data_IF_770119037651
#
_entry.id   IF_770119037651
#
_cell.length_a   1.000
_cell.length_b   1.000
_cell.length_c   1.000
_cell.angle_alpha   90.00
_cell.angle_beta   90.00
_cell.angle_gamma   90.00
#
_symmetry.space_group_name_H-M   'P 1'
#
loop_
_entity.id
_entity.type
_entity.pdbx_description
1 polymer ?
#
# COMPACT_ATOMS: atom_id res chain seq x y z
N UNK A 1 -57.47 3.93 37.20
CA UNK A 1 -58.69 4.53 36.34
C UNK A 1 -58.54 4.77 34.93
N UNK A 2 -58.66 3.88 33.84
CA UNK A 2 -59.15 3.52 33.00
C UNK A 2 -60.25 4.40 32.01
N UNK A 3 -59.58 5.40 31.74
CA UNK A 3 -60.98 6.09 30.89
C UNK A 3 -60.94 5.80 29.21
N UNK A 4 -62.52 4.76 29.28
CA UNK A 4 -62.40 4.33 27.66
C UNK A 4 -62.68 5.84 27.10
N UNK A 5 -62.04 5.88 25.64
CA UNK A 5 -62.32 7.13 24.22
C UNK A 5 -63.88 6.90 24.21
N UNK A 6 -64.53 7.73 24.02
CA UNK A 6 -65.77 7.68 24.26
C UNK A 6 -66.78 7.50 22.78
N UNK A 7 -67.93 6.80 22.85
CA UNK A 7 -68.22 6.17 21.53
C UNK A 7 -68.32 7.22 20.09
N UNK A 8 -68.38 8.63 20.45
CA UNK A 8 -68.48 9.49 19.53
C UNK A 8 -67.32 9.35 18.50
N UNK A 9 -66.21 9.28 18.91
CA UNK A 9 -64.91 9.14 18.08
C UNK A 9 -64.91 7.77 16.95
N UNK A 10 -65.39 6.71 17.58
CA UNK A 10 -65.92 5.09 16.79
C UNK A 10 -66.62 5.98 15.84
N UNK A 11 -67.89 6.83 16.22
CA UNK A 11 -68.91 6.48 15.01
C UNK A 11 -68.39 7.60 13.72
N UNK A 12 -67.87 8.41 14.67
CA UNK A 12 -67.13 9.62 13.31
C UNK A 12 -65.93 8.84 12.48
N UNK A 13 -65.40 7.78 12.89
CA UNK A 13 -64.17 6.99 11.95
C UNK A 13 -64.91 6.27 10.91
N UNK A 14 -66.15 5.53 11.63
CA UNK A 14 -67.16 4.98 10.97
C UNK A 14 -67.66 5.49 9.66
N UNK A 15 -68.34 6.49 9.77
CA UNK A 15 -68.75 7.65 8.57
C UNK A 15 -67.64 7.72 7.64
N UNK A 16 -66.89 8.78 8.24
CA UNK A 16 -65.40 9.15 7.50
C UNK A 16 -64.39 7.48 6.71
N UNK A 17 -65.12 6.37 6.81
CA UNK A 17 -64.68 5.55 5.67
C UNK A 17 -65.34 5.03 5.37
N UNK A 18 -67.01 5.08 5.59
CA UNK A 18 -67.85 4.98 4.40
C UNK A 18 -67.93 6.32 3.10
N UNK A 19 -67.43 7.11 3.31
CA UNK A 19 -67.81 8.10 2.33
C UNK A 19 -66.50 7.80 1.61
N UNK A 20 -65.38 7.22 2.08
CA UNK A 20 -64.04 6.74 1.67
C UNK A 20 -64.35 5.72 0.64
N UNK A 21 -65.25 4.72 0.73
CA UNK A 21 -65.40 3.65 0.45
C UNK A 21 -66.61 4.04 -0.66
N UNK A 22 -67.68 4.43 -0.78
CA UNK A 22 -67.97 5.38 -1.98
C UNK A 22 -67.49 6.57 -3.06
N UNK A 23 -66.72 7.00 -2.79
CA UNK A 23 -65.58 7.23 -3.92
C UNK A 23 -64.91 6.63 -4.79
N UNK A 24 -64.17 5.39 -3.95
CA UNK A 24 -63.66 4.83 -4.78
C UNK A 24 -63.90 3.75 -5.25
N UNK A 25 -65.38 3.67 -5.77
CA UNK A 25 -65.93 2.98 -6.39
C UNK A 25 -66.50 3.87 -7.60
N UNK A 26 -65.83 3.67 -8.63
CA UNK A 26 -65.91 4.28 -10.24
C UNK A 26 -67.25 3.70 -10.75
N UNK A 27 -67.83 4.38 -11.31
CA UNK A 27 -69.13 4.07 -11.99
C UNK A 27 -69.09 3.16 -12.94
N UNK A 28 -70.10 1.99 -13.06
CA UNK A 28 -70.06 0.97 -13.46
C UNK A 28 -70.53 1.73 -14.97
N UNK A 29 -69.35 2.31 -16.13
CA UNK A 29 -69.27 2.98 -17.25
C UNK A 29 -70.15 1.33 -18.22
N UNK A 30 -70.96 1.95 -19.15
CA UNK A 30 -71.76 0.67 -19.70
C UNK A 30 -71.02 0.80 -21.01
N UNK A 31 -71.03 -0.52 -21.14
CA UNK A 31 -70.88 -1.37 -22.74
C UNK A 31 -71.04 -0.32 -24.12
N UNK A 32 -70.15 0.75 -24.67
CA UNK A 32 -70.60 1.24 -25.66
C UNK A 32 -68.66 0.73 -27.04
N UNK A 33 -69.85 0.20 -27.61
CA UNK A 33 -68.31 -0.48 -28.86
C UNK A 33 -67.33 0.69 -29.38
N UNK A 34 -66.09 0.02 -29.57
CA UNK A 34 -65.14 0.38 -29.85
C UNK A 34 -65.18 0.75 -31.51
N UNK A 35 -64.99 1.62 -32.03
CA UNK A 35 -65.02 2.11 -33.46
C UNK A 35 -63.75 2.66 -33.69
N UNK A 36 -62.64 2.12 -33.42
CA UNK A 36 -61.12 2.83 -33.61
C UNK A 36 -60.62 2.78 -34.72
N UNK A 37 -60.63 3.77 -35.46
CA UNK A 37 -60.04 4.31 -36.52
C UNK A 37 -58.06 4.22 -36.80
N UNK A 38 -58.36 3.58 -37.95
CA UNK A 38 -56.74 2.96 -38.44
C UNK A 38 -56.23 3.76 -39.27
N UNK A 39 -55.15 4.25 -39.15
CA UNK A 39 -54.53 4.97 -40.23
C UNK A 39 -54.08 3.91 -41.09
N UNK A 40 -53.66 4.42 -42.48
CA UNK A 40 -53.43 3.62 -43.48
C UNK A 40 -52.02 3.31 -43.53
N UNK A 41 -51.15 3.26 -42.86
CA UNK A 41 -49.61 2.73 -42.56
C UNK A 41 -49.28 1.81 -41.38
N UNK A 42 -50.46 1.39 -40.69
CA UNK A 42 -50.83 0.22 -40.06
C UNK A 42 -51.05 -0.92 -40.70
N UNK A 43 -50.12 -1.92 -40.50
CA UNK A 43 -50.55 -3.56 -40.71
C UNK A 43 -50.67 -4.13 -39.19
N UNK A 44 -52.17 -4.72 -39.38
CA UNK A 44 -52.34 -5.54 -38.13
C UNK A 44 -51.52 -6.93 -37.70
N UNK A 45 -51.86 -7.41 -36.45
CA UNK A 45 -50.66 -8.19 -36.31
C UNK A 45 -51.59 -9.73 -36.48
N UNK A 46 -50.87 -10.09 -37.43
CA UNK A 46 -50.99 -11.36 -37.66
C UNK A 46 -50.24 -12.18 -37.01
N UNK A 47 -50.66 -13.00 -36.81
CA UNK A 47 -50.53 -14.10 -35.69
C UNK A 47 -49.17 -14.87 -36.01
N UNK A 48 -47.95 -14.93 -35.59
CA UNK A 48 -47.07 -16.09 -35.24
C UNK A 48 -45.96 -15.45 -34.75
N UNK A 49 -45.52 -16.17 -33.92
CA UNK A 49 -43.73 -16.10 -33.02
C UNK A 49 -44.11 -14.54 -31.82
N UNK A 50 -44.41 -15.63 -31.08
CA UNK A 50 -43.71 -15.04 -29.16
C UNK A 50 -42.12 -14.46 -29.34
N UNK A 51 -41.35 -13.79 -29.55
CA UNK A 51 -40.52 -13.45 -29.23
C UNK A 51 -40.61 -12.12 -27.91
N UNK A 52 -40.23 -12.76 -27.03
CA UNK A 52 -40.57 -11.59 -25.17
C UNK A 52 -38.85 -11.00 -26.28
N UNK A 53 -39.52 -9.32 -25.92
CA UNK A 53 -38.37 -8.44 -25.81
C UNK A 53 -38.68 -7.60 -24.21
N UNK A 54 -37.67 -7.87 -23.26
CA UNK A 54 -37.69 -7.56 -22.04
C UNK A 54 -37.70 -6.30 -22.21
N UNK A 55 -38.55 -5.19 -21.33
CA UNK A 55 -38.30 -4.01 -20.61
C UNK A 55 -37.26 -4.01 -19.66
N UNK A 56 -36.53 -2.81 -20.46
CA UNK A 56 -34.62 -2.42 -19.66
C UNK A 56 -34.98 -1.88 -18.44
N UNK A 57 -35.38 -2.32 -17.35
CA UNK A 57 -35.52 -1.92 -16.26
C UNK A 57 -35.11 -3.00 -15.02
N UNK A 58 -34.18 -2.92 -15.16
CA UNK A 58 -33.59 -4.32 -13.51
C UNK A 58 -34.10 -4.10 -12.16
N UNK A 59 -35.71 -4.78 -12.32
CA UNK A 59 -35.80 -5.19 -11.25
C UNK A 59 -35.38 -6.01 -10.28
N UNK A 60 -34.64 -5.61 -8.93
CA UNK A 60 -33.69 -6.36 -7.89
C UNK A 60 -34.51 -7.01 -7.76
N UNK A 61 -34.04 -8.46 -8.06
CA UNK A 61 -34.16 -9.59 -7.62
C UNK A 61 -34.53 -9.63 -6.17
N UNK A 62 -35.63 -10.97 -5.81
CA UNK A 62 -35.78 -11.51 -4.73
C UNK A 62 -34.58 -11.45 -3.40
N UNK A 63 -33.81 -11.05 -3.56
CA UNK A 63 -32.38 -10.99 -2.38
C UNK A 63 -31.90 -9.59 -2.26
N UNK A 64 -33.12 -8.42 -2.41
CA UNK A 64 -32.84 -7.00 -2.05
C UNK A 64 -33.54 -7.48 -0.69
N UNK A 65 -34.12 -7.87 -0.01
CA UNK A 65 -33.76 -7.85 1.33
C UNK A 65 -32.74 -7.98 2.37
N UNK A 66 -32.45 -6.48 2.57
CA UNK A 66 -31.95 -6.03 3.77
C UNK A 66 -30.92 -6.85 4.70
N UNK A 67 -29.57 -7.34 4.30
CA UNK A 67 -28.36 -7.73 4.99
C UNK A 67 -28.03 -6.97 5.55
N UNK A 68 -28.55 -6.72 6.83
CA UNK A 68 -28.08 -5.66 8.45
C UNK A 68 -26.24 -6.25 7.86
N UNK A 69 -25.65 -5.82 7.45
CA UNK A 69 -24.09 -6.00 7.89
C UNK A 69 -23.72 -6.04 9.54
N UNK A 70 -24.20 -6.68 9.97
CA UNK A 70 -23.59 -7.03 11.43
C UNK A 70 -22.25 -7.51 11.16
N UNK A 71 -21.49 -6.58 11.31
CA UNK A 71 -19.99 -6.80 11.18
C UNK A 71 -20.01 -8.35 12.38
N UNK A 72 -19.60 -9.56 12.01
CA UNK A 72 -19.43 -10.84 13.03
C UNK A 72 -17.73 -10.95 13.28
N UNK A 73 -17.75 -10.70 14.47
CA UNK A 73 -16.05 -10.65 14.54
C UNK A 73 -15.40 -11.54 14.60
N UNK A 74 -16.13 -12.74 14.32
CA UNK A 74 -15.39 -14.19 13.37
C UNK A 74 -14.64 -13.89 12.29
N UNK A 75 -15.25 -12.89 11.76
CA UNK A 75 -14.16 -12.42 10.32
C UNK A 75 -12.85 -11.70 10.38
N UNK A 76 -12.23 -11.66 11.70
CA UNK A 76 -10.95 -10.82 11.68
C UNK A 76 -9.92 -12.39 12.40
N UNK A 77 -10.62 -13.12 12.89
CA UNK A 77 -9.60 -14.14 13.73
C UNK A 77 -9.05 -15.19 12.83
N UNK A 78 -7.96 -15.87 12.72
CA UNK A 78 -7.53 -16.91 11.46
C UNK A 78 -7.65 -17.99 12.26
N UNK A 79 -7.94 -19.15 11.32
CA UNK A 79 -8.46 -20.80 11.35
C UNK A 79 -8.11 -21.05 12.42
N UNK A 80 -7.04 -21.09 13.18
CA UNK A 80 -6.67 -21.75 14.35
C UNK A 80 -7.86 -21.48 15.53
N UNK A 81 -8.24 -20.14 15.67
CA UNK A 81 -8.44 -19.05 16.93
C UNK A 81 -9.94 -19.37 16.53
N UNK A 82 -10.63 -19.95 15.04
CA UNK A 82 -12.17 -19.83 15.60
C UNK A 82 -12.81 -20.71 16.55
N UNK A 83 -13.79 -20.43 17.22
CA UNK A 83 -14.30 -21.16 18.19
C UNK A 83 -14.13 -21.57 19.60
N UNK A 84 -12.70 -20.94 20.45
CA UNK A 84 -12.01 -21.50 21.23
C UNK A 84 -12.50 -20.57 22.49
N UNK A 85 -12.12 -19.16 21.51
CA UNK A 85 -11.86 -17.80 22.74
C UNK A 85 -12.98 -17.36 22.26
N UNK A 86 -14.63 -17.12 23.27
CA UNK A 86 -15.26 -15.88 23.34
C UNK A 86 -14.75 -14.79 23.99
N UNK A 87 -14.49 -13.86 22.66
CA UNK A 87 -13.75 -12.74 23.64
C UNK A 87 -15.04 -11.79 23.66
N UNK A 88 -15.82 -12.35 24.65
CA UNK A 88 -16.79 -11.72 25.89
C UNK A 88 -16.59 -10.14 25.57
N UNK A 89 -17.87 -9.00 25.97
CA UNK A 89 -17.16 -7.55 25.69
C UNK A 89 -16.04 -7.23 26.52
N UNK A 90 -15.83 -8.36 28.20
CA UNK A 90 -15.21 -7.75 28.98
C UNK A 90 -13.74 -7.84 28.53
N UNK A 91 -13.18 -9.06 27.98
CA UNK A 91 -12.25 -8.88 27.29
C UNK A 91 -11.49 -8.07 26.86
N UNK A 92 -12.75 -7.67 26.00
CA UNK A 92 -12.42 -6.41 25.02
C UNK A 92 -12.43 -5.04 25.70
N UNK A 93 -12.91 -4.80 27.02
CA UNK A 93 -12.55 -4.13 27.99
C UNK A 93 -10.95 -3.97 28.70
N UNK A 94 -10.31 -5.19 29.03
CA UNK A 94 -9.30 -5.42 29.42
C UNK A 94 -8.46 -5.29 28.36
N UNK A 95 -8.39 -5.55 27.54
CA UNK A 95 -7.73 -5.27 26.42
C UNK A 95 -7.49 -3.88 26.10
N UNK A 96 -8.26 -2.98 26.19
CA UNK A 96 -8.51 -1.36 25.96
C UNK A 96 -7.67 -0.76 26.79
N UNK A 97 -7.95 -1.10 27.99
CA UNK A 97 -7.61 -0.77 29.41
C UNK A 97 -5.86 -1.01 29.26
N UNK A 98 -5.66 -2.44 28.52
CA UNK A 98 -4.28 -2.64 28.49
C UNK A 98 -3.01 -1.97 27.27
N UNK A 99 -4.09 -1.67 26.55
CA UNK A 99 -3.50 -0.60 25.39
C UNK A 99 -3.33 0.71 25.81
N UNK A 100 -4.24 0.90 26.76
CA UNK A 100 -4.40 2.37 26.93
C UNK A 100 -2.99 2.83 28.23
N UNK A 101 -2.85 1.61 28.93
CA UNK A 101 -1.90 1.50 29.90
C UNK A 101 -0.54 1.68 29.18
N UNK A 102 -0.24 0.46 28.25
CA UNK A 102 0.82 0.85 27.41
C UNK A 102 1.06 2.12 26.43
N UNK A 103 0.29 3.12 25.61
CA UNK A 103 0.75 4.07 25.76
C UNK A 103 0.54 4.80 26.46
N UNK A 104 0.26 5.31 27.81
CA UNK A 104 0.73 5.94 28.33
C UNK A 104 1.99 6.11 28.95
N UNK A 105 2.30 4.72 29.25
CA UNK A 105 3.59 4.04 29.65
C UNK A 105 4.96 4.51 28.64
N UNK A 106 4.59 4.37 27.12
CA UNK A 106 5.16 4.91 26.47
C UNK A 106 5.61 6.14 25.76
N UNK A 107 4.15 7.14 25.96
CA UNK A 107 4.30 8.37 25.81
C UNK A 107 5.39 9.20 27.39
N UNK A 108 4.62 8.15 28.60
CA UNK A 108 5.86 8.98 29.80
C UNK A 108 7.14 8.30 29.25
N UNK A 109 7.43 7.12 28.58
CA UNK A 109 9.21 6.95 28.54
C UNK A 109 9.97 8.35 27.94
N UNK A 110 8.82 8.90 26.47
CA UNK A 110 9.10 9.70 25.19
C UNK A 110 9.10 10.89 26.03
N UNK A 111 8.48 11.30 27.26
CA UNK A 111 8.53 12.69 27.81
C UNK A 111 10.07 12.32 29.00
N UNK A 112 10.37 11.55 29.28
CA UNK A 112 11.59 11.64 30.19
C UNK A 112 12.92 11.14 29.17
N UNK A 113 12.80 10.80 27.90
CA UNK A 113 13.69 10.83 27.48
C UNK A 113 14.53 12.13 27.20
N UNK A 114 15.48 12.35 27.94
CA UNK A 114 16.14 13.93 28.27
C UNK A 114 16.84 14.03 26.96
N UNK A 115 16.88 15.03 26.27
CA UNK A 115 17.52 15.56 24.97
C UNK A 115 18.57 16.04 25.36
N UNK A 116 19.78 14.55 24.93
CA UNK A 116 21.06 14.54 25.13
C UNK A 116 21.21 16.02 24.12
N UNK A 117 21.61 17.03 24.63
CA UNK A 117 21.84 18.42 23.99
C UNK A 117 23.32 18.22 22.83
N UNK A 118 23.39 18.23 22.04
CA UNK A 118 24.99 17.87 21.19
C UNK A 118 25.67 19.35 21.58
N UNK A 119 26.64 19.56 22.11
CA UNK A 119 27.24 21.06 22.40
C UNK A 119 27.99 21.63 20.42
N UNK A 120 26.58 22.46 20.29
CA UNK A 120 27.10 23.07 18.98
C UNK A 120 28.60 23.35 19.17
N UNK A 121 29.47 22.93 18.36
CA UNK A 121 30.84 23.23 18.31
C UNK A 121 30.68 24.97 17.98
N UNK A 122 31.19 25.37 18.58
CA UNK A 122 31.28 26.74 18.66
C UNK A 122 32.73 26.85 17.82
N UNK A 123 32.70 27.34 16.49
CA UNK A 123 33.52 27.80 15.22
C UNK A 123 34.39 28.90 16.20
N UNK A 124 35.67 28.63 16.13
CA UNK A 124 36.63 29.44 16.51
C UNK A 124 37.27 30.44 15.23
N UNK A 125 37.33 31.46 15.63
CA UNK A 125 37.73 31.96 14.03
C UNK A 125 39.57 31.74 13.97
N UNK A 126 39.52 31.37 13.36
CA UNK A 126 41.14 30.97 13.12
C UNK A 126 41.38 31.82 11.98
N UNK A 127 41.98 33.17 12.85
CA UNK A 127 43.34 34.18 11.90
C UNK A 127 44.23 33.28 11.89
N UNK A 128 44.80 33.38 10.24
CA UNK A 128 45.90 32.51 9.80
C UNK A 128 47.15 33.95 10.16
N UNK A 129 48.05 33.39 10.89
CA UNK A 129 49.46 34.28 10.59
C UNK A 129 50.36 34.00 9.39
N UNK A 130 50.47 34.90 8.50
CA UNK A 130 51.48 35.09 7.15
C UNK A 130 52.68 34.04 8.10
N UNK A 131 53.22 33.22 7.07
CA UNK A 131 54.72 32.82 7.18
C UNK A 131 55.26 33.15 6.82
N UNK A 132 56.53 33.76 7.19
CA UNK A 132 57.66 34.38 5.90
C UNK A 132 58.46 33.06 5.77
N UNK A 133 59.19 33.71 4.54
CA UNK A 133 59.82 32.81 3.21
C UNK A 133 60.90 32.69 3.97
N UNK A 134 61.70 31.77 3.55
CA UNK A 134 62.95 30.69 4.39
C UNK A 134 63.92 30.96 2.92
N UNK A 135 65.10 31.75 3.25
CA UNK A 135 66.21 31.42 2.58
C UNK A 135 66.89 30.99 2.89
N UNK A 136 67.20 29.33 2.03
CA UNK A 136 68.28 28.48 1.83
C UNK A 136 69.12 28.81 1.97
N UNK A 137 70.70 27.99 3.41
CA UNK A 137 72.02 28.09 3.03
C UNK A 137 72.24 26.94 3.44
N UNK A 138 73.13 26.14 2.12
CA UNK A 138 73.17 25.02 2.41
C UNK A 138 74.26 24.29 3.71
N UNK A 139 74.11 23.00 3.49
CA UNK A 139 75.28 22.24 3.88
C UNK A 139 74.63 20.84 3.83
N UNK A 140 75.26 19.75 3.64
CA UNK A 140 74.95 18.38 3.72
C UNK A 140 75.33 17.52 4.63
N UNK A 141 74.58 16.24 5.18
CA UNK A 141 75.40 15.68 5.64
C UNK A 141 74.46 14.75 6.73
N UNK A 142 73.76 13.33 6.45
CA UNK A 142 73.71 12.47 6.82
C UNK A 142 71.96 11.97 7.46
N UNK A 143 71.90 10.74 6.91
CA UNK A 143 70.78 9.56 7.90
C UNK A 143 69.37 10.01 7.44
N UNK A 144 69.16 9.01 6.01
CA UNK A 144 67.89 8.89 5.55
C UNK A 144 67.32 7.51 6.39
N UNK A 145 66.43 7.32 7.34
CA UNK A 145 65.75 6.93 7.88
C UNK A 145 64.67 7.30 7.75
N UNK A 146 63.59 6.46 6.95
CA UNK A 146 61.94 5.55 7.15
C UNK A 146 60.99 6.73 5.70
N UNK A 147 60.27 6.36 5.29
CA UNK A 147 59.01 6.82 5.63
C UNK A 147 57.99 5.34 5.69
N UNK A 148 57.35 5.22 6.92
CA UNK A 148 56.49 4.86 7.48
C UNK A 148 54.96 5.85 6.37
N UNK A 149 54.41 5.14 5.48
CA UNK A 149 53.72 5.38 4.99
C UNK A 149 51.99 5.57 6.09
N UNK A 150 52.03 5.89 7.30
CA UNK A 150 50.24 5.94 7.54
C UNK A 150 49.84 7.17 7.00
N UNK A 151 48.56 6.32 5.90
CA UNK A 151 48.17 7.97 5.65
C UNK A 151 46.68 7.37 6.28
N UNK A 152 46.49 7.66 7.50
CA UNK A 152 44.91 7.57 8.43
C UNK A 152 44.45 8.81 7.70
N UNK A 153 44.10 8.76 6.62
CA UNK A 153 43.15 10.09 6.22
C UNK A 153 41.71 9.73 6.75
N UNK A 154 41.24 11.41 7.37
CA UNK A 154 40.53 11.85 8.40
C UNK A 154 39.13 11.01 8.43
N UNK A 155 38.79 10.41 9.31
CA UNK A 155 37.65 10.21 9.58
C UNK A 155 36.20 11.39 9.86
N UNK A 156 35.79 11.34 9.31
CA UNK A 156 34.13 12.35 9.21
C UNK A 156 33.77 11.68 10.33
N UNK A 157 33.31 12.55 11.46
CA UNK A 157 33.34 12.11 12.64
C UNK A 157 31.39 11.78 12.74
N UNK A 158 31.21 10.50 11.89
CA UNK A 158 29.45 10.20 12.00
C UNK A 158 30.02 8.63 11.70
N UNK A 159 29.06 7.86 12.91
CA UNK A 159 28.76 6.11 12.57
C UNK A 159 27.85 6.15 11.49
N UNK A 160 28.01 4.62 11.13
CA UNK A 160 26.41 4.33 10.61
C UNK A 160 26.47 2.53 10.65
N UNK A 161 25.69 2.46 10.94
CA UNK A 161 24.98 1.27 11.46
C UNK A 161 24.45 0.11 10.24
N UNK A 162 24.80 -0.84 10.44
CA UNK A 162 24.80 -1.98 9.32
C UNK A 162 24.41 -3.30 9.99
N UNK A 163 23.52 -3.93 9.52
CA UNK A 163 23.22 -5.27 10.12
C UNK A 163 23.87 -6.54 8.88
N UNK A 164 24.95 -7.17 9.60
CA UNK A 164 25.62 -8.59 9.07
C UNK A 164 24.95 -9.56 9.02
N UNK A 165 24.44 -10.23 7.98
CA UNK A 165 23.47 -11.63 8.23
C UNK A 165 24.53 -12.75 7.63
N UNK A 166 23.90 -13.84 7.52
CA UNK A 166 24.64 -15.23 6.92
C UNK A 166 26.34 -15.68 7.05
N UNK A 167 26.79 -16.29 6.69
CA UNK A 167 27.82 -16.67 5.73
C UNK A 167 29.21 -16.15 6.54
N UNK A 168 28.87 -15.47 8.12
CA UNK A 168 29.82 -15.17 8.38
C UNK A 168 30.27 -15.16 9.89
N UNK A 169 31.09 -15.89 10.52
CA UNK A 169 31.45 -15.57 12.05
C UNK A 169 30.75 -14.87 13.06
N UNK A 170 30.38 -13.85 13.11
CA UNK A 170 29.28 -13.22 14.08
C UNK A 170 28.34 -12.18 13.47
N UNK A 171 27.06 -12.81 12.78
CA UNK A 171 26.02 -12.09 12.76
C UNK A 171 25.60 -11.30 13.69
N UNK A 172 25.31 -9.83 12.84
CA UNK A 172 24.80 -9.18 13.76
C UNK A 172 25.00 -7.41 13.35
N UNK A 173 24.72 -6.79 14.37
CA UNK A 173 24.41 -5.16 13.75
C UNK A 173 26.25 -4.92 14.63
N UNK A 174 26.88 -4.13 13.14
CA UNK A 174 28.21 -3.78 13.50
C UNK A 174 28.15 -2.16 13.42
N UNK A 175 28.78 -1.38 14.00
CA UNK A 175 29.04 0.48 14.01
C UNK A 175 30.11 0.43 13.25
N UNK A 176 30.10 1.02 12.44
CA UNK A 176 31.48 1.45 11.86
C UNK A 176 31.61 2.72 11.35
N UNK A 177 32.47 4.01 10.95
CA UNK A 177 32.79 5.03 11.16
C UNK A 177 31.93 5.16 9.40
N UNK A 178 31.17 6.55 9.26
CA UNK A 178 30.86 7.12 8.13
C UNK A 178 31.73 7.10 6.66
N UNK A 179 31.23 6.16 5.31
CA UNK A 179 32.42 6.09 4.29
C UNK A 179 33.46 4.90 4.44
N UNK A 180 32.65 4.22 5.30
CA UNK A 180 33.35 2.88 5.61
C UNK A 180 32.25 2.12 4.40
N UNK A 181 32.85 0.90 4.05
CA UNK A 181 32.16 -0.18 2.80
C UNK A 181 32.10 -1.27 3.53
N UNK A 182 31.25 -2.14 2.35
CA UNK A 182 30.94 -3.33 2.52
C UNK A 182 32.30 -4.53 3.40
N UNK A 183 33.21 -4.26 2.48
CA UNK A 183 34.30 -5.23 2.46
C UNK A 183 34.84 -4.67 4.68
N UNK A 184 34.51 -3.63 4.62
CA UNK A 184 34.68 -2.90 6.19
C UNK A 184 33.87 -3.86 7.10
N UNK A 185 32.48 -4.09 6.82
CA UNK A 185 31.28 -4.26 7.74
C UNK A 185 31.60 -5.96 7.88
N UNK A 186 31.98 -6.56 6.66
CA UNK A 186 32.46 -8.28 6.94
C UNK A 186 33.76 -8.63 7.78
N UNK A 187 34.25 -7.66 7.62
CA UNK A 187 35.79 -7.64 8.35
C UNK A 187 35.18 -7.77 9.78
N UNK A 188 34.53 -6.52 10.21
CA UNK A 188 33.90 -6.48 11.51
C UNK A 188 33.59 -7.49 11.96
N UNK A 189 32.50 -8.82 11.23
CA UNK A 189 31.74 -9.38 11.36
C UNK A 189 32.76 -10.56 11.59
N UNK A 190 33.85 -10.63 10.97
CA UNK A 190 35.13 -11.79 11.34
C UNK A 190 35.27 -12.42 10.12
N UNK A 191 34.82 -11.69 8.88
CA UNK A 191 35.28 -12.23 7.67
C UNK A 191 34.65 -13.32 6.86
N UNK A 192 34.52 -13.38 5.58
CA UNK A 192 34.19 -14.85 5.19
C UNK A 192 35.01 -14.97 3.90
N UNK A 193 35.13 -16.62 3.75
CA UNK A 193 35.58 -17.07 3.01
C UNK A 193 35.03 -16.63 1.17
N UNK A 194 36.21 -16.10 0.43
CA UNK A 194 35.76 -15.95 -1.10
C UNK A 194 34.77 -16.49 -1.68
N UNK A 195 34.28 -17.75 -1.63
CA UNK A 195 33.04 -17.90 -2.30
C UNK A 195 32.21 -17.30 -1.78
N UNK A 196 31.89 -17.07 -0.65
CA UNK A 196 30.57 -15.82 0.06
C UNK A 196 30.64 -14.64 -0.68
N UNK A 197 31.95 -14.26 -1.25
CA UNK A 197 31.82 -12.97 -1.37
C UNK A 197 31.25 -12.23 -2.82
N UNK A 198 31.70 -13.47 -3.42
CA UNK A 198 32.09 -13.35 -4.55
C UNK A 198 30.74 -12.65 -5.44
N UNK A 199 29.19 -12.80 -4.80
CA UNK A 199 28.24 -12.18 -5.22
C UNK A 199 28.18 -10.61 -4.18
N UNK A 200 28.58 -10.13 -3.72
CA UNK A 200 28.91 -9.10 -2.70
C UNK A 200 29.55 -7.63 -3.41
N UNK A 201 28.67 -6.46 -3.52
CA UNK A 201 29.62 -5.57 -3.89
C UNK A 201 30.55 -5.10 -2.59
N UNK A 202 31.81 -5.51 -2.35
CA UNK A 202 32.67 -5.07 -1.23
C UNK A 202 33.16 -4.09 -1.14
N UNK A 203 33.03 -3.04 -2.51
CA UNK A 203 33.71 -1.57 -2.56
C UNK A 203 32.73 -0.89 -2.25
N UNK A 204 31.20 -1.25 -2.26
CA UNK A 204 30.13 -0.23 -1.67
C UNK A 204 30.10 0.30 -0.99
N UNK A 205 29.93 1.72 -0.91
CA UNK A 205 30.07 2.41 0.57
C UNK A 205 28.36 2.18 1.55
N UNK A 206 28.84 2.04 2.68
CA UNK A 206 27.88 1.75 3.56
C UNK A 206 26.71 2.96 4.04
N UNK A 207 25.58 2.45 3.57
CA UNK A 207 24.49 3.20 4.18
C UNK A 207 23.95 2.76 5.56
N UNK A 208 23.41 4.23 6.52
CA UNK A 208 22.88 3.30 7.49
C UNK A 208 21.77 2.71 7.42
N UNK A 209 21.67 1.86 8.61
CA UNK A 209 20.38 1.09 8.32
C UNK A 209 20.80 -0.17 7.19
N UNK A 210 21.55 -0.34 6.61
CA UNK A 210 21.88 -1.11 5.51
C UNK A 210 21.75 -1.98 6.10
N UNK A 211 20.90 -3.51 4.96
CA UNK A 211 21.38 -4.77 5.45
C UNK A 211 22.48 -5.68 4.17
N UNK A 212 23.54 -6.54 5.21
CA UNK A 212 24.53 -7.03 4.09
C UNK A 212 23.99 -8.61 4.22
N UNK A 213 23.59 -9.44 3.29
CA UNK A 213 23.47 -10.46 3.46
C UNK A 213 24.65 -11.23 3.07
N UNK A 214 25.87 -12.09 3.69
CA UNK A 214 26.34 -13.03 2.78
C UNK A 214 26.72 -14.70 2.79
N UNK A 215 27.19 -14.53 1.20
CA UNK A 215 26.72 -16.20 0.69
C UNK A 215 24.95 -16.25 0.04
N UNK A 216 24.65 -15.12 0.25
CA UNK A 216 23.36 -15.39 -0.95
C UNK A 216 23.66 -15.40 -2.08
N UNK A 217 22.78 -16.93 -3.06
CA UNK A 217 23.17 -17.10 -4.20
C UNK A 217 23.25 -15.63 -5.38
N UNK A 218 22.20 -14.84 -5.16
CA UNK A 218 21.75 -13.48 -6.00
C UNK A 218 22.79 -12.39 -5.03
N UNK A 219 23.94 -11.83 -5.05
CA UNK A 219 24.45 -10.64 -4.20
C UNK A 219 23.67 -10.02 -3.19
N UNK A 220 24.26 -10.05 -2.13
CA UNK A 220 23.63 -9.50 -0.94
C UNK A 220 23.47 -8.27 -1.03
N UNK A 221 21.84 -8.04 -1.57
CA UNK A 221 21.50 -6.46 -1.88
C UNK A 221 20.08 -6.24 -0.90
N UNK A 222 20.76 -6.22 0.65
CA UNK A 222 19.65 -5.74 1.00
C UNK A 222 19.84 -4.46 0.96
N UNK A 223 19.36 -4.03 0.01
CA UNK A 223 19.05 -2.23 -0.80
C UNK A 223 18.71 -2.31 -1.94
N UNK A 224 17.23 -2.54 -2.50
CA UNK A 224 16.68 -2.10 -3.68
C UNK A 224 17.52 -0.74 -3.70
N UNK A 225 18.34 -0.33 -4.38
CA UNK A 225 18.56 0.99 -4.73
C UNK A 225 18.15 1.30 -6.24
N UNK A 226 16.45 2.23 -6.29
CA UNK A 226 16.04 2.83 -7.47
C UNK A 226 16.69 3.22 -8.65
N UNK A 227 17.16 2.44 -9.54
CA UNK A 227 17.60 2.96 -11.32
C UNK A 227 18.40 2.19 -11.64
N UNK A 228 18.14 1.93 -12.96
CA UNK A 228 18.46 1.71 -14.61
C UNK A 228 19.24 0.39 -14.66
N UNK A 229 19.10 -0.61 -15.22
CA UNK A 229 19.99 -1.23 -16.59
C UNK A 229 19.79 -2.81 -16.32
N UNK A 230 18.55 -2.61 -17.75
CA UNK A 230 18.54 -3.99 -18.24
C UNK A 230 19.56 -4.97 -19.21
N UNK A 231 19.17 -5.92 -20.09
CA UNK A 231 17.86 -6.56 -19.78
C UNK A 231 18.79 -8.54 -19.77
N UNK A 232 18.04 -9.17 -19.28
CA UNK A 232 19.00 -10.40 -19.00
C UNK A 232 17.79 -11.32 -19.26
N UNK A 233 17.45 -12.04 -20.67
CA UNK A 233 15.92 -12.72 -20.74
C UNK A 233 15.85 -13.83 -20.13
N UNK A 234 14.39 -14.67 -19.68
CA UNK A 234 13.94 -15.42 -19.35
C UNK A 234 13.50 -15.75 -17.98
N UNK A 235 12.87 -15.48 -17.34
CA UNK A 235 12.03 -15.98 -16.13
C UNK A 235 10.86 -15.68 -16.52
N UNK A 236 9.60 -16.62 -16.99
CA UNK A 236 8.39 -16.95 -17.33
C UNK A 236 7.18 -16.92 -16.37
N UNK A 237 7.48 -15.17 -15.22
CA UNK A 237 6.89 -15.43 -14.19
C UNK A 237 7.14 -13.54 -13.44
N UNK A 238 7.67 -13.25 -14.93
CA UNK A 238 8.27 -11.35 -14.53
C UNK A 238 6.23 -10.67 -14.31
N UNK A 239 6.02 -9.99 -13.07
CA UNK A 239 5.02 -9.18 -12.96
C UNK A 239 5.46 -7.99 -14.19
N UNK A 240 3.94 -7.94 -14.87
CA UNK A 240 4.55 -6.60 -15.70
C UNK A 240 4.30 -5.25 -14.82
N UNK A 241 5.20 -4.42 -14.90
CA UNK A 241 4.81 -3.34 -14.22
C UNK A 241 4.15 -2.32 -14.71
N UNK A 242 3.14 -1.52 -14.23
CA UNK A 242 2.08 -1.07 -14.64
C UNK A 242 2.72 0.69 -14.90
N UNK A 243 3.66 0.93 -14.47
CA UNK A 243 4.03 2.82 -14.09
C UNK A 243 4.87 2.32 -15.67
N UNK A 244 5.96 1.73 -16.08
CA UNK A 244 7.32 1.31 -16.36
C UNK A 244 6.57 0.54 -17.86
N UNK A 245 5.77 -0.06 -17.97
CA UNK A 245 5.68 -1.02 -18.93
C UNK A 245 5.07 -0.50 -20.28
N UNK A 246 5.90 -1.29 -21.54
CA UNK A 246 5.15 -0.36 -22.86
C UNK A 246 3.69 -0.81 -22.97
N UNK A 247 3.31 -0.75 -24.14
CA UNK A 247 1.69 -1.10 -24.66
C UNK A 247 2.22 -2.50 -24.83
N UNK A 248 2.96 -3.00 -25.99
CA UNK A 248 2.89 -4.33 -25.99
C UNK A 248 3.38 -5.02 -25.01
N UNK A 249 3.92 -4.75 -23.64
CA UNK A 249 3.99 -5.43 -22.57
C UNK A 249 2.88 -6.25 -21.45
N UNK A 250 1.94 -4.65 -21.69
CA UNK A 250 0.88 -4.56 -21.18
C UNK A 250 -0.05 -5.66 -21.80
N UNK A 251 0.11 -5.71 -22.80
CA UNK A 251 -0.81 -7.10 -23.66
C UNK A 251 -0.77 -8.15 -23.51
N UNK A 252 0.53 -8.19 -22.93
CA UNK A 252 0.83 -9.44 -22.29
C UNK A 252 0.02 -10.46 -21.24
N UNK A 253 -0.46 -8.72 -20.75
CA UNK A 253 -1.48 -9.32 -19.08
C UNK A 253 -3.31 -10.32 -19.74
N UNK A 254 -3.30 -10.80 -19.13
CA UNK A 254 -4.27 -11.47 -19.16
C UNK A 254 -5.30 -11.11 -18.99
N UNK A 255 -6.62 -10.84 -19.99
CA UNK A 255 -7.59 -10.05 -20.08
C UNK A 255 -7.15 -8.53 -20.50
N UNK A 256 -5.89 -8.35 -20.64
CA UNK A 256 -5.68 -6.85 -21.07
C UNK A 256 -5.61 -6.58 -22.68
N UNK A 257 -6.42 -6.24 -23.33
CA UNK A 257 -6.39 -6.11 -24.87
C UNK A 257 -5.67 -4.44 -25.13
N UNK A 258 -5.67 -4.29 -26.48
CA UNK A 258 -4.52 -3.28 -27.03
C UNK A 258 -5.81 -1.91 -26.37
N UNK A 259 -6.85 -1.73 -26.29
CA UNK A 259 -7.85 -0.90 -26.22
C UNK A 259 -7.63 -0.52 -24.84
N UNK A 260 -7.62 -1.95 -23.66
CA UNK A 260 -7.31 -1.23 -21.86
C UNK A 260 -5.69 -0.98 -22.07
N UNK A 261 -4.25 -1.67 -23.15
CA UNK A 261 -3.52 -0.94 -23.00
C UNK A 261 -3.02 -0.02 -22.84
N UNK A 262 -3.89 1.05 -23.66
CA UNK A 262 -3.83 2.54 -24.46
C UNK A 262 -4.53 3.56 -23.15
N UNK A 263 -5.64 2.69 -22.20
CA UNK A 263 -6.44 3.30 -21.49
C UNK A 263 -5.51 3.21 -20.35
N UNK A 264 -4.90 2.18 -19.79
CA UNK A 264 -3.66 2.98 -18.65
C UNK A 264 -2.47 3.35 -18.65
N UNK A 265 -1.94 3.40 -20.28
CA UNK A 265 -0.83 4.35 -20.72
C UNK A 265 -1.75 6.01 -20.34
N UNK A 266 -2.76 6.37 -20.93
CA UNK A 266 -3.26 7.96 -21.13
C UNK A 266 -3.66 7.94 -19.72
N UNK A 267 -4.45 6.91 -18.79
CA UNK A 267 -4.48 7.28 -17.64
C UNK A 267 -3.37 7.51 -16.73
N UNK A 268 -2.16 6.98 -16.61
CA UNK A 268 -0.49 7.33 -15.85
C UNK A 268 -0.50 8.65 -16.91
N UNK A 269 -0.62 9.27 -18.11
CA UNK A 269 0.09 10.32 -18.44
C UNK A 269 -1.20 11.61 -18.09
N UNK A 270 -2.33 11.23 -17.32
CA UNK A 270 -3.17 12.35 -16.95
C UNK A 270 -3.52 12.43 -15.69
N UNK A 271 -3.21 11.20 -14.79
CA UNK A 271 -3.28 11.20 -13.44
C UNK A 271 -2.25 10.59 -12.43
N UNK A 272 -0.80 10.59 -13.58
CA UNK A 272 0.30 10.44 -12.87
C UNK A 272 0.50 8.71 -12.69
N UNK A 273 1.18 8.39 -11.79
CA UNK A 273 2.08 7.22 -11.86
C UNK A 273 0.95 6.52 -10.76
N UNK A 274 0.59 5.39 -11.41
CA UNK A 274 -0.09 4.18 -9.92
C UNK A 274 0.61 4.25 -8.89
N UNK A 275 -0.55 4.07 -7.44
CA UNK A 275 0.44 4.08 -6.49
C UNK A 275 -0.22 2.99 -5.59
N UNK A 276 -1.28 2.21 -6.46
CA UNK A 276 -2.01 1.16 -5.81
C UNK A 276 -2.82 0.20 -6.66
N UNK A 277 -3.18 -1.13 -6.67
CA UNK A 277 -3.57 -1.95 -7.79
C UNK A 277 -5.28 -1.56 -8.05
N UNK A 278 -5.72 -1.19 -6.91
CA UNK A 278 -7.16 -0.47 -6.97
C UNK A 278 -7.30 0.73 -7.65
N UNK A 279 -6.46 1.31 -8.36
CA UNK A 279 -6.66 2.38 -9.37
C UNK A 279 -7.29 1.96 -10.75
N UNK A 280 -6.03 0.79 -10.81
CA UNK A 280 -6.75 0.23 -12.32
C UNK A 280 -8.43 -0.03 -12.33
N UNK A 281 -9.17 0.27 -11.25
CA UNK A 281 -10.86 -0.32 -11.33
C UNK A 281 -11.06 1.53 -12.11
N UNK A 282 -10.63 2.59 -12.00
CA UNK A 282 -10.70 3.93 -12.33
C UNK A 282 -10.14 3.49 -14.00
N UNK A 283 -9.62 2.97 -14.63
CA UNK A 283 -9.00 3.12 -16.09
C UNK A 283 -10.48 2.79 -16.68
N UNK A 284 -10.73 3.20 -17.98
CA UNK A 284 -12.11 3.31 -18.63
C UNK A 284 -11.92 1.51 -19.04
N UNK A 285 -12.65 0.83 -19.29
CA UNK A 285 -12.46 -0.67 -19.83
C UNK A 285 -11.76 -1.68 -18.85
N UNK A 286 -11.65 -1.47 -17.48
CA UNK A 286 -11.50 -2.39 -16.61
C UNK A 286 -12.27 -2.96 -15.46
N UNK A 287 -12.92 -4.00 -16.16
CA UNK A 287 -14.42 -4.37 -15.11
C UNK A 287 -13.67 -5.16 -13.93
N UNK A 288 -14.36 -5.69 -12.78
CA UNK A 288 -14.45 -6.78 -11.80
C UNK A 288 -13.42 -8.03 -12.25
N UNK A 289 -14.05 -8.59 -13.04
CA UNK A 289 -13.61 -10.02 -13.81
C UNK A 289 -12.26 -10.11 -14.17
N UNK A 290 -11.54 -8.86 -14.00
CA UNK A 290 -9.86 -9.37 -14.98
C UNK A 290 -9.13 -8.59 -13.98
N UNK A 291 -9.08 -9.01 -12.56
CA UNK A 291 -7.95 -8.68 -11.86
C UNK A 291 -7.11 -10.53 -11.40
N UNK A 292 -6.28 -11.06 -12.05
CA UNK A 292 -6.32 -12.27 -11.52
C UNK A 292 -4.80 -11.94 -9.92
N UNK A 293 -5.13 -12.90 -8.84
CA UNK A 293 -4.57 -13.01 -8.23
C UNK A 293 -2.59 -12.97 -8.05
#
# INVERSE_FOLDING_TARGET
>A
MRTRPTSDHADAVARRLELLRAELDPPDEEDEGEEEWQPPWWDGPGATETAELDPLVPVPGRHASRRQVVISPDAVLPEPLRGRVSLGPWHLVVVSLVLVAGLAVACWWMIRADPEVVPAARAAPSASPLVPLPTDTAAPGGSVAVPSAGASAGASAGTVTVDVEGKVPKPGIVVLPVGSRVVDAVEAAGGAPHKHLAGLNLAALLSDGQQIVVGAPNGGAGAAAPGAGGPAAGATGAGVSLNAASMEELETLPGVGPVTAQAIIDWRTTNGAFTSVDELLEVDGIGPPTLPN
#
